data_IF_526977923974
#
_entry.id   IF_526977923974
#
_cell.length_a   1.000
_cell.length_b   1.000
_cell.length_c   1.000
_cell.angle_alpha   90.00
_cell.angle_beta   90.00
_cell.angle_gamma   90.00
#
_symmetry.space_group_name_H-M   'P 1'
#
loop_
_entity.id
_entity.type
_entity.pdbx_description
1 polymer ?
#
# COMPACT_ATOMS: atom_id res chain seq x y z
N UNK A 1 13.69 8.03 10.29
CA UNK A 1 13.24 7.40 8.88
C UNK A 1 12.08 5.92 9.34
N UNK A 2 10.98 6.00 9.20
CA UNK A 2 10.57 4.50 9.44
C UNK A 2 10.58 3.69 7.94
N UNK A 3 11.10 2.40 8.47
CA UNK A 3 11.58 1.51 7.75
C UNK A 3 10.54 0.42 7.72
N UNK A 4 9.71 -0.10 6.98
CA UNK A 4 8.60 -1.27 7.54
C UNK A 4 9.02 -2.55 6.69
N UNK A 5 9.95 -3.10 7.41
CA UNK A 5 10.66 -4.69 6.25
C UNK A 5 9.43 -5.67 6.76
N UNK A 6 8.87 -6.35 5.36
CA UNK A 6 8.19 -7.14 6.12
C UNK A 6 9.18 -8.20 4.67
N UNK A 7 9.83 -9.28 6.21
CA UNK A 7 10.43 -10.42 6.00
C UNK A 7 9.53 -11.74 5.43
N UNK A 8 9.83 -12.29 4.48
CA UNK A 8 8.96 -13.81 3.66
C UNK A 8 8.71 -14.57 4.98
N UNK A 9 7.79 -14.99 4.90
CA UNK A 9 6.90 -16.28 5.82
C UNK A 9 5.35 -16.22 5.90
N UNK A 10 4.95 -16.73 6.55
CA UNK A 10 3.33 -16.59 6.36
C UNK A 10 2.83 -15.16 5.81
N UNK A 11 3.61 -13.93 5.23
CA UNK A 11 2.92 -12.88 5.30
C UNK A 11 2.63 -13.06 3.25
N UNK A 12 1.87 -12.70 2.52
CA UNK A 12 1.83 -11.72 1.30
C UNK A 12 1.82 -10.57 1.60
N UNK A 13 2.25 -10.09 0.99
CA UNK A 13 2.33 -8.46 0.73
C UNK A 13 2.33 -7.90 -0.63
N UNK A 14 1.50 -6.59 -0.70
CA UNK A 14 1.78 -6.19 -2.43
C UNK A 14 2.00 -4.84 -1.86
N UNK A 15 2.20 -3.72 -2.75
CA UNK A 15 2.14 -2.12 -2.72
C UNK A 15 1.98 -1.74 -4.04
N UNK A 16 1.05 -0.50 -3.77
CA UNK A 16 0.95 0.25 -4.77
C UNK A 16 1.39 1.95 -4.67
N UNK A 17 2.19 2.13 -5.90
CA UNK A 17 2.62 3.53 -5.20
C UNK A 17 2.01 4.40 -6.11
N UNK A 18 1.22 5.82 -5.76
CA UNK A 18 0.63 6.76 -6.08
C UNK A 18 1.31 7.67 -7.00
N UNK A 19 0.76 7.83 -8.32
CA UNK A 19 1.03 8.91 -9.30
C UNK A 19 0.65 9.86 -9.88
N UNK A 20 -0.21 10.18 -9.69
CA UNK A 20 -1.64 10.98 -9.86
C UNK A 20 -2.54 11.59 -9.06
N UNK A 21 -2.75 12.95 -9.37
CA UNK A 21 -3.71 13.77 -8.96
C UNK A 21 -5.21 13.25 -8.77
N UNK A 22 -5.79 12.92 -10.21
CA UNK A 22 -6.63 13.02 -11.65
C UNK A 22 -7.50 11.32 -10.67
N UNK A 23 -8.56 11.73 -9.79
CA UNK A 23 -9.68 10.63 -9.07
C UNK A 23 -9.63 9.36 -9.79
N UNK A 24 -10.39 9.67 -11.15
CA UNK A 24 -10.90 8.22 -11.89
C UNK A 24 -9.69 7.83 -12.20
N UNK A 25 -8.26 8.39 -12.79
CA UNK A 25 -7.50 7.52 -12.83
C UNK A 25 -6.71 6.90 -11.94
N UNK A 26 -6.70 7.62 -10.53
CA UNK A 26 -6.08 6.67 -9.37
C UNK A 26 -7.52 5.12 -9.06
N UNK A 27 -8.84 5.72 -9.50
CA UNK A 27 -10.18 4.55 -9.32
C UNK A 27 -9.12 3.45 -9.70
N UNK A 28 -9.08 3.71 -11.27
CA UNK A 28 -8.54 2.40 -12.34
C UNK A 28 -7.92 2.11 -12.01
N UNK A 29 -6.85 2.63 -11.34
CA UNK A 29 -5.24 1.70 -11.23
C UNK A 29 -5.28 0.86 -9.67
N UNK A 30 -6.42 1.22 -9.27
CA UNK A 30 -6.12 0.64 -7.62
C UNK A 30 -6.87 -0.27 -8.39
N UNK A 31 -8.18 -0.52 -9.13
CA UNK A 31 -9.30 -1.34 -9.68
C UNK A 31 -8.45 -2.92 -10.64
N UNK A 32 -7.86 -1.83 -10.95
CA UNK A 32 -6.49 -3.12 -11.59
C UNK A 32 -5.30 -3.82 -10.94
N UNK A 33 -4.98 -2.97 -9.91
CA UNK A 33 -4.39 -3.78 -8.73
C UNK A 33 -4.94 -4.42 -7.55
N UNK A 34 -6.23 -4.82 -7.12
CA UNK A 34 -7.06 -5.38 -6.71
C UNK A 34 -7.05 -6.70 -7.76
N UNK A 35 -7.30 -6.72 -8.61
CA UNK A 35 -7.15 -8.01 -10.28
C UNK A 35 -6.59 -8.61 -9.53
N UNK A 36 -4.95 -7.75 -9.85
CA UNK A 36 -3.93 -8.50 -9.99
C UNK A 36 -3.20 -9.27 -8.32
N UNK A 37 -4.07 -8.72 -7.10
CA UNK A 37 -3.70 -9.34 -5.96
C UNK A 37 -4.20 -10.46 -5.76
N UNK A 38 -3.63 -11.62 -5.30
CA UNK A 38 -4.57 -13.11 -5.42
C UNK A 38 -4.44 -13.77 -3.23
N UNK A 39 -4.99 -12.55 -2.97
CA UNK A 39 -5.14 -13.07 -1.17
C UNK A 39 -6.24 -14.33 -0.94
N UNK A 40 -6.03 -15.03 -0.17
CA UNK A 40 -6.84 -15.66 0.03
C UNK A 40 -8.10 -15.48 1.19
N UNK A 41 -9.55 -15.96 1.09
CA UNK A 41 -10.10 -15.42 1.43
C UNK A 41 -10.56 -14.89 3.21
N UNK A 42 -9.55 -16.35 3.62
CA UNK A 42 -9.39 -16.35 4.85
C UNK A 42 -8.49 -15.91 5.54
N UNK A 43 -7.78 -14.87 4.67
CA UNK A 43 -6.67 -14.52 5.62
C UNK A 43 -6.61 -13.26 6.33
N UNK A 44 -5.65 -12.87 7.27
CA UNK A 44 -6.35 -11.71 8.65
C UNK A 44 -5.75 -10.30 7.10
N UNK A 45 -6.43 -9.55 6.95
CA UNK A 45 -5.77 -8.49 5.98
C UNK A 45 -5.71 -6.66 6.70
N UNK A 46 -4.06 -6.04 6.56
CA UNK A 46 -4.33 -5.22 7.00
C UNK A 46 -3.72 -4.34 5.77
N UNK A 47 -3.96 -3.38 5.49
CA UNK A 47 -3.89 -1.91 4.92
C UNK A 47 -3.18 -0.76 5.55
N UNK A 48 -2.17 -0.20 4.55
CA UNK A 48 -1.19 0.73 5.12
C UNK A 48 -1.88 1.76 3.99
N UNK A 49 -1.13 3.50 4.61
CA UNK A 49 -1.04 4.20 3.52
C UNK A 49 -0.15 5.13 4.12
N UNK A 50 1.23 5.23 3.46
CA UNK A 50 2.15 6.17 4.05
C UNK A 50 2.25 7.37 2.70
N UNK A 51 1.95 8.69 2.98
CA UNK A 51 1.69 10.26 2.16
C UNK A 51 2.67 10.96 3.11
N UNK A 52 2.74 12.14 2.17
CA UNK A 52 3.19 13.27 2.79
C UNK A 52 2.23 14.53 2.41
N UNK A 53 2.27 15.65 3.55
CA UNK A 53 1.30 16.96 3.22
C UNK A 53 1.64 17.36 2.02
N UNK A 54 2.48 17.12 1.28
CA UNK A 54 2.73 17.79 -0.21
C UNK A 54 2.44 16.89 -1.18
N UNK A 55 1.98 15.30 -0.95
CA UNK A 55 1.70 14.42 -1.88
C UNK A 55 1.33 14.63 -3.01
N UNK A 56 1.24 14.38 -3.93
CA UNK A 56 0.70 14.24 -5.24
C UNK A 56 -0.17 13.01 -5.80
N UNK A 57 -0.93 12.62 -4.83
CA UNK A 57 -2.21 12.18 -4.82
C UNK A 57 -3.90 12.63 -4.46
N UNK A 58 -4.87 12.26 -4.96
CA UNK A 58 -6.15 13.44 -4.50
C UNK A 58 -5.93 13.09 -3.24
N UNK A 59 -7.12 14.11 -2.65
CA UNK A 59 -7.39 14.55 -1.03
C UNK A 59 -8.26 13.00 -0.73
N UNK A 60 -9.13 12.61 -1.79
CA UNK A 60 -9.97 11.63 -1.48
C UNK A 60 -9.57 10.00 -1.92
N UNK A 61 -8.24 10.19 -2.21
CA UNK A 61 -7.58 8.70 -2.16
C UNK A 61 -7.94 7.74 -1.25
N UNK A 62 -8.32 8.22 0.23
CA UNK A 62 -8.19 6.69 1.05
C UNK A 62 -9.62 6.41 1.13
N UNK A 63 -10.56 7.12 0.85
CA UNK A 63 -12.26 7.00 0.48
C UNK A 63 -12.11 6.14 -1.02
N UNK A 64 -11.80 6.33 -1.90
CA UNK A 64 -11.37 5.54 -3.04
C UNK A 64 -10.75 4.66 -2.96
N UNK A 65 -9.85 4.07 -2.06
CA UNK A 65 -8.90 3.00 -1.91
C UNK A 65 -10.15 1.95 -1.18
N UNK A 66 -10.36 2.75 0.07
CA UNK A 66 -11.55 1.96 0.80
C UNK A 66 -12.75 1.11 0.34
N UNK A 67 -13.37 2.49 -1.20
CA UNK A 67 -14.38 1.64 -1.55
C UNK A 67 -14.17 0.29 -2.36
N UNK A 68 -12.93 0.50 -2.76
CA UNK A 68 -12.29 -0.66 -3.79
C UNK A 68 -11.98 -1.44 -3.18
N UNK A 69 -11.63 -1.71 -1.73
CA UNK A 69 -11.05 -3.04 -1.11
C UNK A 69 -12.03 -3.37 -0.12
N UNK A 70 -12.17 -2.36 0.46
CA UNK A 70 -13.69 -2.72 1.51
C UNK A 70 -12.83 -2.54 2.72
N UNK A 71 -11.63 -2.09 2.99
CA UNK A 71 -11.08 -2.09 4.38
C UNK A 71 -10.23 -0.50 4.06
N UNK A 72 -10.58 0.20 5.70
CA UNK A 72 -9.78 1.41 5.78
C UNK A 72 -8.42 0.92 6.07
N UNK A 73 -6.87 1.70 5.46
CA UNK A 73 -5.93 2.04 6.02
C UNK A 73 -5.68 2.47 7.50
N UNK A 74 -4.62 2.03 7.39
CA UNK A 74 -3.69 2.86 8.58
C UNK A 74 -3.19 3.79 7.87
N UNK A 75 -3.21 4.54 8.25
CA UNK A 75 -2.64 6.46 7.34
C UNK A 75 -1.21 6.44 8.10
N UNK A 76 -0.11 6.93 7.48
CA UNK A 76 0.72 7.61 8.32
C UNK A 76 0.93 9.22 7.15
N UNK A 77 0.85 9.85 7.36
CA UNK A 77 1.06 11.00 6.89
C UNK A 77 2.37 11.64 7.86
N UNK A 78 3.76 12.29 6.99
CA UNK A 78 4.95 12.51 6.86
C UNK A 78 4.63 14.12 7.17
N UNK A 79 5.10 14.44 7.72
CA UNK A 79 5.84 16.34 7.83
C UNK A 79 6.98 16.75 7.35
N UNK A 80 7.22 17.87 7.13
CA UNK A 80 8.56 18.37 6.71
C UNK A 80 8.89 17.98 4.80
N UNK A 81 9.37 18.85 4.28
CA UNK A 81 9.79 19.26 2.79
C UNK A 81 11.23 17.83 2.74
N UNK A 82 11.91 17.43 3.90
CA UNK A 82 12.70 16.48 3.76
C UNK A 82 12.10 14.92 3.72
N UNK A 83 10.92 14.84 3.96
CA UNK A 83 10.12 13.64 4.59
C UNK A 83 9.95 13.25 3.13
N UNK A 84 10.17 11.81 2.78
CA UNK A 84 9.73 10.60 1.38
C UNK A 84 9.31 9.58 2.19
N UNK A 85 8.52 9.33 1.04
CA UNK A 85 7.49 7.97 1.45
C UNK A 85 7.74 7.45 -0.02
N UNK A 86 7.79 5.83 -0.26
CA UNK A 86 7.60 5.46 -1.59
C UNK A 86 7.79 3.84 -1.32
N UNK A 87 8.08 3.10 -2.44
CA UNK A 87 8.22 1.89 -2.08
C UNK A 87 9.39 1.39 -3.17
N UNK A 88 10.02 0.28 -2.26
CA UNK A 88 11.19 -0.77 -2.75
C UNK A 88 11.21 -1.94 -3.68
N UNK A 89 11.77 -2.26 -4.50
CA UNK A 89 11.55 -3.02 -5.79
C UNK A 89 12.93 -4.02 -5.62
N UNK A 90 12.93 -5.41 -4.78
CA UNK A 90 14.03 -5.99 -4.66
C UNK A 90 14.00 -6.75 -6.39
N UNK A 91 13.75 -6.66 -7.14
CA UNK A 91 13.70 -7.59 -8.43
C UNK A 91 14.42 -6.73 -9.60
N UNK A 92 14.60 -5.28 -9.22
CA UNK A 92 15.54 -4.51 -10.50
C UNK A 92 16.86 -4.74 -9.38
N UNK A 93 17.94 -4.75 -10.47
CA UNK A 93 19.45 -5.01 -10.12
C UNK A 93 20.21 -3.91 -9.33
N UNK A 94 19.42 -2.83 -9.61
CA UNK A 94 19.29 -1.52 -8.41
C UNK A 94 18.61 -0.92 -7.72
N UNK A 95 18.68 -0.51 -6.16
CA UNK A 95 18.05 -0.11 -5.35
C UNK A 95 17.17 1.08 -5.61
N UNK A 96 16.40 1.27 -6.78
CA UNK A 96 15.64 2.57 -7.14
C UNK A 96 14.75 2.48 -6.33
N UNK A 97 15.17 3.67 -5.04
CA UNK A 97 13.78 3.80 -4.88
C UNK A 97 12.47 4.98 -5.06
N UNK A 98 11.62 4.39 -5.88
CA UNK A 98 10.05 5.33 -6.00
C UNK A 98 9.41 5.97 -5.24
N UNK A 99 10.14 7.05 -5.11
CA UNK A 99 9.42 7.69 -4.24
C UNK A 99 7.77 8.60 -4.43
N UNK A 100 7.05 8.33 -3.68
CA UNK A 100 5.84 9.20 -3.70
C UNK A 100 4.49 8.71 -2.82
N UNK A 101 3.57 8.40 -2.32
CA UNK A 101 2.75 8.06 -1.42
C UNK A 101 2.21 6.87 -1.80
N UNK A 102 2.20 5.51 -1.03
CA UNK A 102 2.21 4.23 -0.91
C UNK A 102 1.27 3.56 -0.20
N UNK A 103 0.60 2.88 -1.20
CA UNK A 103 -0.38 1.69 -0.26
C UNK A 103 0.48 0.49 -0.17
N UNK A 104 0.00 0.13 0.87
CA UNK A 104 0.80 -1.46 0.85
C UNK A 104 -0.54 -2.02 1.66
N UNK A 105 -0.80 -3.37 1.21
CA UNK A 105 -1.72 -4.83 1.43
C UNK A 105 -0.80 -5.67 2.41
N UNK A 106 -0.97 -6.21 3.81
CA UNK A 106 -0.39 -6.99 4.03
C UNK A 106 -1.58 -7.92 4.27
N UNK A 107 -1.43 -9.30 4.01
CA UNK A 107 -2.17 -10.86 4.61
C UNK A 107 -1.17 -11.35 5.26
N UNK A 108 -1.82 -11.84 6.58
CA UNK A 108 -1.54 -12.84 7.02
C UNK A 108 -2.32 -14.23 7.44
N UNK A 109 -1.68 -15.15 6.93
CA UNK A 109 -2.19 -16.60 7.53
C UNK A 109 -2.72 -16.44 8.68
N UNK A 110 -3.77 -16.78 9.45
CA UNK A 110 -4.10 -17.03 10.54
C UNK A 110 -3.94 -18.51 10.95
N UNK A 111 -3.19 -18.59 11.86
CA UNK A 111 -3.56 -20.23 11.99
C UNK A 111 -4.96 -20.48 13.10
N UNK A 112 -5.07 -21.71 12.16
CA UNK A 112 -6.20 -22.78 13.31
C UNK A 112 -5.63 -23.56 14.02
N UNK A 113 -5.19 -23.12 14.90
CA UNK A 113 -4.54 -23.95 15.87
C UNK A 113 -5.78 -24.78 16.66
N UNK A 114 -6.25 -25.31 16.27
CA UNK A 114 -7.20 -26.74 16.71
C UNK A 114 -6.51 -27.12 18.45
N UNK A 115 -7.10 -26.18 19.22
CA UNK A 115 -6.85 -26.83 20.68
C UNK A 115 -8.10 -27.66 21.20
#
# INVERSE_FOLDING_TARGET
MVLLIFLRGRLQTSHFLVKTKNEKKLYKKLLAWKKSINFQKNDQTFAFHFTTLEANEPENSEEIFREIFGIKPFALCLNGKQSSTGAYHYKMDWFRRRSGPVYVIVNMKVLTENF
#
